data_IF_287022406273
#
_entry.id   IF_287022406273
#
_cell.length_a   1.000
_cell.length_b   1.000
_cell.length_c   1.000
_cell.angle_alpha   90.00
_cell.angle_beta   90.00
_cell.angle_gamma   90.00
#
_symmetry.space_group_name_H-M   'P 1'
#
loop_
_entity.id
_entity.type
_entity.pdbx_description
1 polymer ?
#
# COMPACT_ATOMS: atom_id res chain seq x y z
N UNK A 1 -14.81 -30.62 4.47
CA UNK A 1 -14.71 -29.58 3.40
C UNK A 1 -14.03 -28.34 4.07
N UNK A 2 -13.23 -28.45 3.09
CA UNK A 2 -12.23 -27.37 3.35
C UNK A 2 -12.80 -26.34 2.99
N UNK A 3 -12.86 -24.96 4.23
CA UNK A 3 -13.17 -23.62 3.73
C UNK A 3 -12.37 -22.63 3.69
N UNK A 4 -12.25 -22.44 2.06
CA UNK A 4 -12.17 -21.02 1.68
C UNK A 4 -11.95 -20.14 2.09
N UNK A 5 -10.37 -19.62 2.79
CA UNK A 5 -10.61 -18.36 3.32
C UNK A 5 -11.11 -17.40 2.41
N UNK A 6 -12.17 -16.41 2.38
CA UNK A 6 -12.18 -15.34 1.53
C UNK A 6 -11.39 -14.47 2.21
N UNK A 7 -10.53 -13.44 1.12
CA UNK A 7 -10.20 -12.15 2.06
C UNK A 7 -11.52 -11.04 2.35
N UNK A 8 -11.29 -10.42 3.19
CA UNK A 8 -12.48 -9.46 3.68
C UNK A 8 -11.59 -8.08 3.28
N UNK A 9 -11.07 -8.07 2.90
CA UNK A 9 -10.10 -6.88 2.29
C UNK A 9 -10.85 -5.81 1.61
N UNK A 10 -11.96 -6.06 0.63
CA UNK A 10 -12.80 -4.70 0.24
C UNK A 10 -13.91 -4.52 1.65
N UNK A 11 -14.21 -5.48 2.26
CA UNK A 11 -14.90 -4.54 3.50
C UNK A 11 -14.41 -3.46 4.49
N UNK A 12 -12.86 -3.99 4.64
CA UNK A 12 -11.85 -3.26 5.42
C UNK A 12 -11.61 -1.66 4.61
N UNK A 13 -11.54 -2.39 3.11
CA UNK A 13 -10.94 -0.83 2.37
C UNK A 13 -12.23 0.35 2.43
N UNK A 14 -13.71 -0.27 2.29
CA UNK A 14 -15.04 0.23 2.30
C UNK A 14 -14.76 1.09 3.89
N UNK A 15 -14.64 0.71 4.71
CA UNK A 15 -15.00 0.90 6.39
C UNK A 15 -13.93 1.80 6.46
N UNK A 16 -12.41 1.75 6.05
CA UNK A 16 -11.40 2.76 6.13
C UNK A 16 -11.67 3.74 5.83
N UNK A 17 -11.93 3.64 4.49
CA UNK A 17 -12.33 5.04 3.57
C UNK A 17 -13.55 5.69 3.97
N UNK A 18 -14.35 5.25 4.73
CA UNK A 18 -15.90 5.73 5.56
C UNK A 18 -15.32 6.81 6.27
N UNK A 19 -13.90 6.09 6.80
CA UNK A 19 -13.37 7.05 8.20
C UNK A 19 -12.63 8.07 7.55
N UNK A 20 -12.03 7.91 6.37
CA UNK A 20 -11.30 8.51 5.76
C UNK A 20 -12.30 10.11 5.50
N UNK A 21 -13.49 9.36 5.02
CA UNK A 21 -14.49 10.26 4.33
C UNK A 21 -15.49 11.31 5.64
N UNK A 22 -15.66 11.07 6.68
CA UNK A 22 -16.18 11.52 7.62
C UNK A 22 -15.18 12.25 8.68
N UNK A 23 -13.75 12.39 8.43
CA UNK A 23 -12.61 12.98 8.62
C UNK A 23 -13.09 14.70 7.68
N UNK A 24 -13.32 14.45 6.43
CA UNK A 24 -12.87 15.53 5.38
C UNK A 24 -11.82 15.12 4.87
N UNK A 25 -11.65 14.14 4.79
CA UNK A 25 -9.90 14.03 4.04
C UNK A 25 -10.33 13.51 2.43
N UNK A 26 -9.52 14.46 1.72
CA UNK A 26 -9.77 13.91 0.58
C UNK A 26 -8.96 12.88 -0.47
N UNK A 27 -8.93 11.67 -0.17
CA UNK A 27 -8.29 10.44 -0.55
C UNK A 27 -8.89 9.85 -2.25
N UNK A 28 -8.06 9.27 -2.79
CA UNK A 28 -8.11 8.97 -3.89
C UNK A 28 -7.69 7.74 -3.84
N UNK A 29 -8.44 7.02 -4.62
CA UNK A 29 -8.36 5.39 -4.86
C UNK A 29 -7.46 5.30 -5.88
N UNK A 30 -7.43 3.99 -6.20
CA UNK A 30 -6.25 2.81 -7.08
C UNK A 30 -6.35 3.61 -8.33
N UNK A 31 -6.93 4.35 -8.92
CA UNK A 31 -6.79 4.42 -10.14
C UNK A 31 -6.67 5.89 -10.27
N UNK A 32 -7.45 6.81 -9.38
CA UNK A 32 -7.34 8.22 -9.27
C UNK A 32 -6.29 8.64 -9.64
N UNK A 33 -5.65 9.92 -9.83
CA UNK A 33 -4.53 10.44 -9.41
C UNK A 33 -4.38 11.69 -8.95
N UNK A 34 -3.26 11.75 -7.71
CA UNK A 34 -3.16 12.20 -6.42
C UNK A 34 -2.64 13.79 -7.31
N UNK A 35 -1.19 13.60 -7.79
CA UNK A 35 -0.80 14.58 -8.51
C UNK A 35 0.23 13.96 -9.30
N UNK A 36 0.43 14.75 -10.67
CA UNK A 36 1.21 13.95 -11.67
C UNK A 36 2.46 13.89 -11.32
N UNK A 37 3.47 14.48 -10.37
CA UNK A 37 4.97 13.88 -9.52
C UNK A 37 4.95 12.49 -9.03
N UNK A 38 3.68 12.35 -7.98
CA UNK A 38 3.81 11.46 -7.50
C UNK A 38 2.56 10.42 -8.45
N UNK A 39 2.07 10.19 -9.54
CA UNK A 39 1.87 9.51 -10.42
C UNK A 39 2.95 8.83 -11.12
N UNK A 40 3.76 9.72 -11.61
CA UNK A 40 5.04 9.31 -12.85
C UNK A 40 5.87 8.25 -11.56
N UNK A 41 5.95 8.82 -10.61
CA UNK A 41 6.75 8.25 -9.43
C UNK A 41 6.61 6.55 -9.01
N UNK A 42 4.87 6.38 -8.82
CA UNK A 42 4.43 5.45 -9.06
C UNK A 42 4.71 4.35 -10.14
N UNK A 43 4.55 4.88 -11.44
CA UNK A 43 4.72 4.56 -12.80
C UNK A 43 5.88 3.90 -13.00
N UNK A 44 6.69 4.84 -12.91
CA UNK A 44 8.15 4.64 -13.15
C UNK A 44 9.39 3.07 -11.66
N UNK A 45 8.81 3.37 -10.72
CA UNK A 45 9.25 2.02 -9.56
C UNK A 45 8.67 0.80 -10.20
N UNK A 46 9.40 -0.28 -9.42
CA UNK A 46 8.48 -1.77 -9.92
C UNK A 46 7.43 -1.68 -9.15
N UNK A 47 6.43 -2.44 -10.07
CA UNK A 47 5.54 -2.94 -9.49
C UNK A 47 5.56 -4.02 -8.53
N UNK A 48 4.60 -4.70 -7.61
CA UNK A 48 4.44 -5.09 -6.44
C UNK A 48 4.52 -6.38 -6.89
N UNK A 49 4.69 -6.93 -8.58
CA UNK A 49 4.67 -8.02 -9.06
C UNK A 49 6.01 -7.85 -9.89
N UNK A 50 6.70 -7.04 -9.64
CA UNK A 50 7.92 -7.55 -10.41
C UNK A 50 8.12 -6.42 -12.27
N UNK A 51 7.33 -6.33 -12.18
CA UNK A 51 6.92 -5.61 -13.81
C UNK A 51 6.94 -3.73 -13.78
N UNK A 52 7.19 -3.50 -14.88
CA UNK A 52 7.09 -2.20 -14.86
C UNK A 52 5.84 -1.16 -14.90
N UNK A 53 6.19 -0.05 -13.87
CA UNK A 53 4.88 0.67 -13.48
C UNK A 53 3.72 -0.10 -12.83
N UNK A 54 2.81 1.14 -13.00
CA UNK A 54 1.56 0.46 -12.23
C UNK A 54 1.27 0.17 -11.03
N UNK A 55 2.33 0.47 -9.93
CA UNK A 55 1.43 0.77 -9.11
C UNK A 55 0.09 1.61 -8.44
N UNK A 56 -0.16 1.11 -7.76
CA UNK A 56 -1.68 1.31 -6.98
C UNK A 56 -1.97 1.11 -5.75
N UNK A 57 -1.31 2.06 -5.08
CA UNK A 57 -1.94 2.09 -3.80
C UNK A 57 -3.33 1.72 -3.34
N UNK A 58 -3.80 1.44 -2.72
CA UNK A 58 -5.08 1.22 -1.79
C UNK A 58 -6.06 2.81 -2.26
N UNK A 59 -5.35 3.30 -1.35
CA UNK A 59 -5.46 4.77 -1.02
C UNK A 59 -4.68 5.70 -0.88
N UNK A 60 -4.95 7.07 -1.24
CA UNK A 60 -3.55 7.72 -1.45
C UNK A 60 -4.49 9.35 -0.87
N UNK A 61 -3.47 10.20 -0.16
CA UNK A 61 -3.89 11.21 0.40
C UNK A 61 -2.52 12.73 0.44
N UNK A 62 -3.12 13.55 -0.13
CA UNK A 62 -2.30 14.55 -0.08
C UNK A 62 -2.49 15.59 1.07
N UNK A 63 -2.06 15.68 2.26
CA UNK A 63 -2.38 16.57 2.91
C UNK A 63 -1.09 17.87 2.89
N UNK A 64 -1.81 18.77 3.74
CA UNK A 64 -1.18 20.05 3.89
C UNK A 64 -0.76 20.74 5.00
N UNK A 65 -0.06 20.93 5.65
CA UNK A 65 0.33 21.39 6.77
C UNK A 65 0.16 23.18 6.92
N UNK A 66 0.44 23.56 8.04
CA UNK A 66 0.09 24.81 8.06
C UNK A 66 1.28 25.44 7.45
N UNK A 67 2.35 25.21 7.31
CA UNK A 67 3.46 25.94 6.94
C UNK A 67 3.89 25.56 5.24
N UNK A 68 2.24 24.85 5.15
CA UNK A 68 2.32 24.56 3.55
C UNK A 68 2.86 23.79 2.39
N UNK A 69 3.86 23.28 3.57
CA UNK A 69 4.41 21.69 3.20
C UNK A 69 3.14 20.44 2.86
N UNK A 70 3.70 19.60 1.47
CA UNK A 70 2.60 18.79 1.41
C UNK A 70 3.21 17.23 2.03
N UNK A 71 2.40 16.37 2.46
CA UNK A 71 2.22 14.89 2.86
C UNK A 71 2.01 14.19 2.07
N UNK A 72 2.57 13.23 1.22
CA UNK A 72 1.89 12.60 0.56
C UNK A 72 2.05 10.92 1.49
N UNK A 73 0.77 10.27 1.15
CA UNK A 73 0.15 9.47 2.47
C UNK A 73 -0.03 7.96 1.47
N UNK A 74 0.37 6.77 1.48
CA UNK A 74 0.20 5.43 0.53
C UNK A 74 -0.67 4.86 1.73
N UNK A 75 -1.85 4.00 1.43
CA UNK A 75 -2.51 3.43 2.16
C UNK A 75 -2.29 2.13 1.94
N UNK A 76 -2.20 0.57 1.97
CA UNK A 76 -2.51 -0.72 1.59
C UNK A 76 -3.36 -1.38 2.54
N UNK A 77 -3.96 -1.81 2.15
CA UNK A 77 -4.99 -2.65 2.61
C UNK A 77 -4.91 -4.45 2.80
N UNK A 78 -4.99 -5.13 3.71
CA UNK A 78 -5.03 -6.77 3.47
C UNK A 78 -6.13 -6.84 4.76
N UNK A 79 -7.28 -7.67 3.75
CA UNK A 79 -8.34 -8.85 4.50
C UNK A 79 -8.67 -10.02 5.18
N UNK A 80 -6.64 -10.79 5.30
CA UNK A 80 -6.81 -11.69 6.04
C UNK A 80 -5.49 -11.17 7.57
N UNK A 81 -5.90 -12.30 8.60
CA UNK A 81 -5.78 -11.95 9.35
C UNK A 81 -3.91 -12.25 9.42
N UNK A 82 -2.97 -12.23 10.16
CA UNK A 82 -1.65 -12.22 10.11
C UNK A 82 -0.74 -11.38 8.89
N UNK A 83 -1.61 -10.83 8.14
CA UNK A 83 -0.95 -10.53 6.81
C UNK A 83 -0.52 -8.74 7.27
N UNK A 84 -0.10 -8.21 8.70
CA UNK A 84 0.02 -7.32 8.50
C UNK A 84 1.28 -7.06 7.94
N UNK A 85 2.42 -7.46 8.58
CA UNK A 85 3.87 -7.46 8.39
C UNK A 85 4.58 -8.74 8.27
N UNK A 86 5.68 -8.56 7.95
CA UNK A 86 6.69 -9.64 7.50
C UNK A 86 8.47 -9.14 7.72
N UNK A 87 8.62 -9.45 8.76
CA UNK A 87 10.11 -9.26 9.27
C UNK A 87 11.27 -10.06 9.30
N UNK A 88 12.01 -9.22 9.04
CA UNK A 88 13.39 -10.89 8.95
C UNK A 88 13.94 -10.80 10.33
N UNK A 89 14.83 -11.65 10.62
CA UNK A 89 15.10 -11.88 11.88
C UNK A 89 15.98 -10.70 12.49
N UNK A 90 16.45 -10.20 12.05
CA UNK A 90 16.81 -8.35 12.45
C UNK A 90 15.70 -7.26 12.93
N UNK A 91 14.52 -7.93 12.55
CA UNK A 91 13.37 -6.97 13.01
C UNK A 91 13.09 -6.21 11.79
N UNK A 92 13.42 -5.82 10.54
CA UNK A 92 13.46 -5.06 9.64
C UNK A 92 12.13 -5.95 8.64
N UNK A 93 11.51 -4.84 8.01
CA UNK A 93 10.77 -5.39 6.89
C UNK A 93 11.51 -6.20 5.71
N UNK A 94 11.36 -7.21 5.57
CA UNK A 94 11.83 -8.56 4.92
C UNK A 94 11.51 -7.98 3.40
N UNK A 95 11.84 -7.17 2.98
CA UNK A 95 11.61 -7.14 1.36
C UNK A 95 12.55 -7.40 0.49
N UNK A 96 13.72 -7.94 0.83
CA UNK A 96 14.78 -8.20 -0.14
C UNK A 96 15.01 -9.87 -0.06
N UNK A 97 15.60 -10.07 -0.79
CA UNK A 97 15.90 -11.75 -1.11
C UNK A 97 17.16 -11.82 -0.55
N UNK A 98 17.64 -13.12 0.20
CA UNK A 98 19.26 -12.87 0.61
C UNK A 98 20.24 -12.71 -0.36
N UNK A 99 19.98 -12.43 -2.03
CA UNK A 99 20.27 -11.98 -2.90
C UNK A 99 20.28 -10.12 -3.27
N UNK A 100 19.52 -9.81 -1.92
CA UNK A 100 19.18 -8.01 -2.26
C UNK A 100 18.59 -7.95 -3.23
N UNK A 101 17.72 -8.50 -3.70
CA UNK A 101 16.66 -8.55 -4.72
C UNK A 101 15.46 -7.84 -4.58
N UNK A 102 14.76 -7.23 -4.66
CA UNK A 102 13.00 -7.24 -3.94
C UNK A 102 12.68 -8.63 -4.20
N UNK A 103 11.39 -8.97 -2.95
CA UNK A 103 11.03 -10.37 -2.26
C UNK A 103 9.57 -9.65 -2.20
N UNK A 104 8.99 -9.81 -4.07
CA UNK A 104 8.05 -10.05 -4.24
C UNK A 104 6.74 -10.13 -3.75
N UNK A 105 7.12 -11.49 -3.19
CA UNK A 105 6.09 -12.30 -2.09
C UNK A 105 5.89 -11.71 -0.94
N UNK A 106 6.39 -11.32 -0.38
CA UNK A 106 6.80 -10.69 0.93
C UNK A 106 5.54 -9.30 0.85
N UNK A 107 6.40 -8.62 -0.15
CA UNK A 107 5.43 -6.97 -0.85
C UNK A 107 4.29 -7.40 -1.09
N UNK A 108 4.10 -8.53 -1.88
CA UNK A 108 2.53 -8.61 -2.24
C UNK A 108 1.58 -9.24 -0.92
N UNK A 109 2.15 -10.27 -0.10
CA UNK A 109 1.54 -10.55 1.10
C UNK A 109 1.27 -9.85 1.87
N UNK A 110 1.83 -9.23 2.10
CA UNK A 110 1.70 -8.24 3.64
C UNK A 110 1.55 -7.15 3.49
N UNK A 111 0.60 -5.91 4.60
CA UNK A 111 0.24 -4.47 4.08
C UNK A 111 1.39 -3.44 4.45
N UNK A 112 2.89 -3.77 5.64
CA UNK A 112 3.38 -2.84 5.82
C UNK A 112 4.81 -3.31 4.67
N UNK A 113 4.79 -4.27 4.18
CA UNK A 113 5.78 -4.89 3.11
C UNK A 113 5.55 -4.23 1.63
N UNK A 114 4.24 -4.16 2.03
CA UNK A 114 3.38 -3.39 0.58
C UNK A 114 3.53 -1.92 0.39
N UNK A 115 3.21 -1.72 1.52
CA UNK A 115 3.31 -0.21 1.39
C UNK A 115 4.90 0.55 1.62
N UNK A 116 5.81 -0.11 1.83
CA UNK A 116 7.31 0.39 2.34
C UNK A 116 8.01 -0.13 0.71
N UNK A 117 7.64 -0.60 0.12
CA UNK A 117 7.93 -0.88 -1.79
C UNK A 117 7.17 0.26 -1.87
N UNK A 118 6.26 0.92 -2.07
CA UNK A 118 5.63 2.54 -2.77
C UNK A 118 6.64 3.73 -2.33
#
# INVERSE_FOLDING_TARGET
MAKTNKSIEPNIADLANSWLKSYGLDYKLEQESLNSEIDKALDNYFSKSGGSGGNRPDAKLLLQDKELNYWAILIEYKGYKDKLVKLDSAGNVDNLTPQKAPNFKNINSYAVNGAVHY
#
